data_IF_343979458126
#
_entry.id   IF_343979458126
#
_cell.length_a   1.000
_cell.length_b   1.000
_cell.length_c   1.000
_cell.angle_alpha   90.00
_cell.angle_beta   90.00
_cell.angle_gamma   90.00
#
_symmetry.space_group_name_H-M   'P 1'
#
loop_
_entity.id
_entity.type
_entity.pdbx_description
1 polymer ?
#
# COMPACT_ATOMS: atom_id res chain seq x y z
N UNK A 1 14.88 -17.19 -26.10
CA UNK A 1 15.93 -16.02 -25.63
C UNK A 1 15.85 -15.03 -26.87
N UNK A 2 15.40 -13.64 -26.57
CA UNK A 2 15.35 -12.65 -27.45
C UNK A 2 15.56 -11.80 -26.89
N UNK A 3 16.60 -10.81 -27.40
CA UNK A 3 17.24 -9.34 -27.28
C UNK A 3 16.43 -8.23 -27.41
N UNK A 4 16.84 -7.63 -25.88
CA UNK A 4 16.80 -6.36 -25.84
C UNK A 4 17.27 -4.94 -26.43
N UNK A 5 16.80 -4.21 -27.24
CA UNK A 5 17.74 -3.11 -27.41
C UNK A 5 18.07 -2.31 -26.21
N UNK A 6 19.02 -2.01 -25.89
CA UNK A 6 19.37 -0.90 -24.60
C UNK A 6 19.64 0.01 -25.55
N UNK A 7 18.97 1.48 -25.23
CA UNK A 7 19.32 2.73 -25.87
C UNK A 7 19.72 4.03 -24.78
N UNK A 8 21.07 3.94 -24.41
CA UNK A 8 21.63 4.84 -23.48
C UNK A 8 21.63 6.31 -24.54
N UNK A 9 21.55 7.18 -23.40
CA UNK A 9 22.57 8.71 -23.09
C UNK A 9 21.13 9.67 -24.36
N UNK A 10 20.65 10.52 -24.03
CA UNK A 10 20.44 11.50 -24.73
C UNK A 10 19.86 12.72 -23.24
N UNK A 11 21.15 12.99 -22.67
CA UNK A 11 21.23 14.46 -21.88
C UNK A 11 21.42 15.51 -22.83
N UNK A 12 21.09 16.54 -21.87
CA UNK A 12 20.88 18.57 -22.54
C UNK A 12 19.93 18.90 -23.74
N UNK A 13 18.97 19.48 -23.11
CA UNK A 13 18.50 20.89 -23.52
C UNK A 13 17.93 21.34 -22.33
N UNK A 14 18.49 22.41 -21.47
CA UNK A 14 18.07 23.53 -22.22
C UNK A 14 17.22 24.13 -20.95
N UNK A 15 16.71 24.77 -20.07
CA UNK A 15 16.41 25.07 -19.13
C UNK A 15 16.69 26.95 -18.97
N UNK A 16 16.96 27.74 -19.80
CA UNK A 16 17.29 29.31 -18.96
C UNK A 16 16.25 29.77 -18.34
N UNK A 17 16.80 30.04 -17.56
CA UNK A 17 15.97 30.94 -16.35
C UNK A 17 16.65 32.63 -16.45
N UNK A 18 15.24 33.36 -17.77
CA UNK A 18 15.86 34.54 -17.27
C UNK A 18 14.72 34.89 -15.92
N UNK A 19 15.59 35.21 -14.78
CA UNK A 19 15.51 36.10 -14.08
C UNK A 19 15.62 37.64 -13.89
N UNK A 20 14.36 38.25 -13.96
CA UNK A 20 14.64 39.63 -14.88
C UNK A 20 14.99 40.38 -13.08
N UNK A 21 16.28 40.56 -12.20
CA UNK A 21 16.46 41.24 -11.64
C UNK A 21 16.13 42.89 -12.34
N UNK A 22 15.32 43.83 -11.16
CA UNK A 22 15.77 45.31 -11.76
C UNK A 22 16.29 46.05 -10.44
N UNK A 23 17.25 45.85 -9.99
CA UNK A 23 17.87 46.34 -8.74
C UNK A 23 18.13 48.10 -9.55
N UNK A 24 17.49 48.91 -8.94
CA UNK A 24 17.50 50.54 -9.05
C UNK A 24 18.71 50.88 -8.04
N UNK A 25 19.68 50.80 -9.47
CA UNK A 25 20.56 52.02 -8.55
C UNK A 25 20.84 53.38 -9.08
N UNK A 26 20.08 54.02 -8.65
CA UNK A 26 20.34 55.71 -8.17
C UNK A 26 21.75 55.64 -7.53
N UNK A 27 22.80 56.13 -8.64
CA UNK A 27 24.45 56.75 -8.58
C UNK A 27 24.16 58.80 -9.23
N UNK A 28 23.65 59.82 -8.48
CA UNK A 28 23.82 60.67 -8.81
C UNK A 28 25.49 60.73 -8.36
N UNK A 29 26.46 61.06 -9.06
CA UNK A 29 27.59 61.68 -8.53
C UNK A 29 28.40 62.66 -10.33
N UNK A 30 27.73 63.88 -9.74
CA UNK A 30 28.47 65.14 -11.08
C UNK A 30 29.64 65.29 -9.97
N UNK A 31 30.84 65.40 -11.37
CA UNK A 31 31.95 65.71 -11.20
C UNK A 31 32.80 65.87 -12.60
N UNK A 32 32.94 67.18 -12.91
CA UNK A 32 33.55 68.01 -14.02
C UNK A 32 34.93 68.97 -13.36
N UNK A 33 36.47 68.43 -13.45
CA UNK A 33 37.29 68.93 -12.75
C UNK A 33 38.06 69.91 -13.88
N UNK A 34 38.13 71.06 -14.17
CA UNK A 34 39.15 71.86 -14.41
C UNK A 34 39.97 71.62 -15.43
N UNK A 35 40.60 72.05 -16.58
CA UNK A 35 41.34 73.33 -16.51
C UNK A 35 42.29 73.32 -17.89
N UNK A 36 42.49 74.01 -18.29
CA UNK A 36 43.29 74.81 -19.67
C UNK A 36 43.32 74.91 -20.81
N UNK A 37 42.94 76.14 -21.48
CA UNK A 37 43.35 76.24 -22.76
C UNK A 37 43.75 77.67 -22.77
N UNK A 38 44.76 78.34 -22.21
CA UNK A 38 45.72 79.34 -22.89
C UNK A 38 45.41 79.59 -24.60
N UNK A 39 44.62 80.04 -24.67
CA UNK A 39 45.28 80.77 -26.49
C UNK A 39 44.76 82.45 -26.65
N UNK A 40 45.99 83.07 -26.30
CA UNK A 40 45.97 84.27 -27.16
C UNK A 40 44.89 84.81 -27.69
N UNK A 41 44.93 85.98 -27.34
CA UNK A 41 44.07 87.04 -27.84
C UNK A 41 44.85 88.27 -28.85
N UNK A 42 44.20 87.59 -30.63
CA UNK A 42 44.98 88.58 -31.45
C UNK A 42 44.05 89.15 -32.08
N UNK A 43 43.85 90.29 -32.22
CA UNK A 43 43.41 91.39 -33.16
C UNK A 43 41.81 91.17 -33.72
N UNK A 44 41.13 92.81 -33.10
CA UNK A 44 40.33 93.45 -34.17
C UNK A 44 40.35 93.18 -35.24
N UNK A 45 39.62 92.48 -36.46
CA UNK A 45 39.61 92.66 -37.74
C UNK A 45 37.83 92.16 -38.23
N UNK A 46 37.37 92.81 -38.75
CA UNK A 46 36.46 93.20 -39.75
C UNK A 46 35.61 91.55 -39.97
N UNK A 47 34.46 92.19 -39.68
CA UNK A 47 33.44 90.92 -40.59
C UNK A 47 32.90 90.01 -39.05
N UNK A 48 31.99 89.96 -38.16
CA UNK A 48 30.98 89.73 -37.07
C UNK A 48 29.98 89.75 -38.31
N UNK A 49 29.50 88.91 -38.70
CA UNK A 49 28.41 88.50 -39.47
C UNK A 49 27.70 88.38 -38.43
N UNK A 50 26.53 89.58 -39.06
CA UNK A 50 25.05 90.24 -38.41
C UNK A 50 24.47 89.01 -38.07
N UNK A 51 24.19 87.34 -37.36
CA UNK A 51 23.38 86.58 -37.30
C UNK A 51 21.92 87.14 -36.89
N UNK A 52 21.25 87.37 -37.96
CA UNK A 52 20.25 87.72 -37.50
C UNK A 52 19.84 87.14 -36.07
N UNK A 53 19.39 87.62 -35.41
CA UNK A 53 19.11 87.33 -34.32
C UNK A 53 17.56 86.74 -34.03
N UNK A 54 17.10 87.24 -34.69
CA UNK A 54 15.26 86.55 -35.20
C UNK A 54 15.72 85.01 -35.39
N UNK A 55 16.70 84.61 -36.24
CA UNK A 55 16.93 83.46 -36.47
C UNK A 55 17.59 82.57 -35.00
N UNK A 56 18.52 83.10 -34.60
CA UNK A 56 18.66 82.66 -33.36
C UNK A 56 16.99 82.24 -32.42
N UNK A 57 16.46 83.10 -32.60
CA UNK A 57 15.56 82.61 -31.51
C UNK A 57 14.37 81.75 -32.00
N UNK A 58 14.32 81.70 -33.20
CA UNK A 58 13.48 81.09 -34.08
C UNK A 58 14.05 79.38 -33.88
N UNK A 59 15.73 78.90 -33.91
CA UNK A 59 16.33 77.97 -33.63
C UNK A 59 15.45 77.46 -32.29
N UNK A 60 15.55 78.77 -31.82
CA UNK A 60 15.16 78.05 -29.60
C UNK A 60 14.10 77.66 -29.55
N UNK A 61 13.23 78.68 -30.13
CA UNK A 61 11.71 77.73 -30.55
C UNK A 61 11.64 76.51 -31.04
N UNK A 62 12.09 76.25 -31.69
CA UNK A 62 11.82 75.06 -32.72
C UNK A 62 12.53 73.92 -31.59
N UNK A 63 13.49 73.82 -31.25
CA UNK A 63 13.64 73.15 -30.13
C UNK A 63 12.99 72.84 -28.57
N UNK A 64 12.77 74.08 -28.39
CA UNK A 64 11.78 73.96 -27.13
C UNK A 64 10.41 72.78 -27.91
N UNK A 65 9.70 73.31 -28.78
CA UNK A 65 8.81 72.81 -29.23
C UNK A 65 8.93 71.27 -29.83
N UNK A 66 10.20 70.99 -30.80
CA UNK A 66 10.90 69.38 -30.67
C UNK A 66 10.86 68.91 -28.86
N UNK A 67 11.46 69.09 -27.96
CA UNK A 67 11.55 69.28 -26.62
C UNK A 67 9.83 68.69 -25.93
N UNK A 68 9.34 69.76 -26.16
CA UNK A 68 8.20 69.80 -25.62
C UNK A 68 7.31 68.26 -26.85
N UNK A 69 7.34 68.01 -27.74
CA UNK A 69 6.80 67.71 -28.46
C UNK A 69 6.96 66.10 -28.28
N UNK A 70 8.51 65.68 -27.76
CA UNK A 70 8.95 64.26 -27.33
C UNK A 70 8.40 64.35 -25.79
N UNK A 71 8.18 64.95 -25.18
CA UNK A 71 7.77 64.88 -23.31
C UNK A 71 6.55 64.05 -24.00
N UNK A 72 5.90 64.76 -25.01
CA UNK A 72 4.16 64.44 -24.44
C UNK A 72 4.33 63.07 -25.44
N UNK A 73 5.22 62.38 -26.38
CA UNK A 73 5.10 61.28 -26.87
C UNK A 73 5.84 60.41 -25.75
N UNK A 74 6.92 60.65 -24.48
CA UNK A 74 6.80 59.74 -23.48
C UNK A 74 5.94 59.87 -22.78
N UNK A 75 5.30 60.96 -22.07
CA UNK A 75 3.90 60.61 -21.64
C UNK A 75 2.84 59.57 -21.97
N UNK A 76 2.94 59.81 -23.38
CA UNK A 76 1.22 58.81 -23.94
C UNK A 76 2.19 57.53 -24.20
N UNK A 77 3.12 57.71 -24.40
CA UNK A 77 3.80 55.85 -24.45
C UNK A 77 3.50 55.39 -23.13
N UNK A 78 4.12 56.19 -21.94
CA UNK A 78 3.83 55.91 -20.39
C UNK A 78 2.57 54.96 -20.09
N UNK A 79 1.85 56.48 -20.73
CA UNK A 79 0.43 56.03 -20.18
C UNK A 79 0.02 55.62 -20.75
N UNK A 80 0.11 54.59 -22.07
CA UNK A 80 -0.10 53.16 -22.90
C UNK A 80 0.29 51.94 -22.70
N UNK A 81 1.51 52.34 -21.82
CA UNK A 81 2.18 51.15 -21.01
C UNK A 81 1.44 50.41 -19.79
N UNK A 82 0.92 51.39 -18.63
CA UNK A 82 0.12 51.60 -17.84
C UNK A 82 -1.26 50.71 -18.15
N UNK A 83 -1.76 51.70 -19.01
CA UNK A 83 -3.24 50.68 -19.66
C UNK A 83 -3.00 49.52 -20.12
N UNK A 84 -2.05 49.45 -20.76
CA UNK A 84 -2.14 47.57 -21.47
C UNK A 84 -1.73 46.79 -20.11
N UNK A 85 -0.93 47.12 -18.88
CA UNK A 85 -0.34 46.48 -17.93
C UNK A 85 -1.81 46.05 -17.18
N UNK A 86 -2.39 47.33 -16.95
CA UNK A 86 -3.64 46.98 -15.68
C UNK A 86 -4.68 46.29 -16.67
N UNK A 87 -4.79 45.90 -18.41
CA UNK A 87 -5.28 45.85 -18.65
C UNK A 87 -5.57 43.86 -18.71
N UNK A 88 -4.09 43.58 -18.88
CA UNK A 88 -3.82 42.02 -18.64
C UNK A 88 -4.08 41.71 -17.46
N UNK A 89 -3.74 42.58 -16.25
CA UNK A 89 -3.97 41.95 -14.79
C UNK A 89 -5.44 41.57 -14.75
N UNK A 90 -6.24 42.67 -15.12
CA UNK A 90 -7.85 43.13 -15.04
C UNK A 90 -8.04 41.29 -16.32
N UNK A 91 -7.46 41.50 -17.33
CA UNK A 91 -8.18 39.94 -17.93
C UNK A 91 -7.72 38.61 -17.04
N UNK A 92 -6.69 38.47 -16.19
CA UNK A 92 -6.24 37.55 -15.65
C UNK A 92 -7.25 36.89 -14.60
N UNK A 93 -7.11 38.75 -13.96
CA UNK A 93 -8.33 38.45 -12.55
C UNK A 93 -9.85 37.86 -13.04
N UNK A 94 -10.31 38.32 -14.07
CA UNK A 94 -11.39 37.72 -14.47
C UNK A 94 -11.35 36.54 -15.05
N UNK A 95 -10.35 36.45 -15.80
CA UNK A 95 -10.55 34.45 -15.84
C UNK A 95 -9.91 34.09 -14.56
N UNK A 96 -10.11 34.06 -13.29
CA UNK A 96 -9.79 33.93 -12.20
C UNK A 96 -11.11 33.62 -11.53
N UNK A 97 -12.01 34.64 -11.49
CA UNK A 97 -13.05 35.08 -11.12
C UNK A 97 -14.10 34.20 -11.65
N UNK A 98 -13.88 33.52 -12.76
CA UNK A 98 -15.13 33.01 -13.47
C UNK A 98 -14.53 31.61 -14.08
N UNK A 99 -13.35 31.28 -12.68
CA UNK A 99 -12.57 30.19 -12.75
C UNK A 99 -11.70 29.21 -13.99
N UNK A 100 -11.94 29.73 -15.01
CA UNK A 100 -11.46 29.56 -16.09
C UNK A 100 -9.72 29.72 -16.44
N UNK A 101 -8.58 30.24 -15.26
CA UNK A 101 -7.55 30.52 -15.20
C UNK A 101 -6.84 28.97 -15.37
N UNK A 102 -6.18 28.44 -16.03
CA UNK A 102 -5.67 27.67 -16.82
C UNK A 102 -4.83 26.92 -15.82
N UNK A 103 -3.82 27.75 -15.13
CA UNK A 103 -2.59 27.83 -14.10
C UNK A 103 -3.31 27.11 -12.85
N UNK A 104 -4.69 27.31 -12.52
CA UNK A 104 -4.66 26.45 -11.58
C UNK A 104 -5.71 25.16 -11.70
N UNK A 105 -6.31 25.28 -12.74
CA UNK A 105 -7.10 23.84 -13.98
C UNK A 105 -6.13 22.98 -14.31
N UNK A 106 -4.86 23.00 -14.26
CA UNK A 106 -4.41 22.24 -15.14
C UNK A 106 -3.58 20.90 -13.64
N UNK A 107 -3.12 22.06 -12.45
CA UNK A 107 -2.93 21.07 -11.62
C UNK A 107 -4.47 20.51 -10.82
N UNK A 108 -5.10 20.86 -11.11
CA UNK A 108 -6.64 20.26 -10.24
C UNK A 108 -6.81 19.13 -11.11
N UNK A 109 -7.14 19.19 -12.25
CA UNK A 109 -7.40 18.12 -13.44
C UNK A 109 -6.10 16.98 -12.98
N UNK A 110 -5.03 16.92 -12.94
CA UNK A 110 -3.93 16.16 -12.73
C UNK A 110 -4.30 15.54 -11.06
N UNK A 111 -4.83 16.36 -10.30
CA UNK A 111 -4.58 16.18 -9.08
C UNK A 111 -6.15 15.00 -8.91
N UNK A 112 -7.61 15.28 -9.66
CA UNK A 112 -8.68 14.43 -10.10
C UNK A 112 -8.45 13.25 -10.54
N UNK A 113 -7.80 13.25 -11.41
CA UNK A 113 -7.28 12.54 -12.22
C UNK A 113 -6.15 11.35 -11.12
N UNK A 114 -5.03 11.56 -10.45
CA UNK A 114 -4.46 10.94 -9.32
C UNK A 114 -5.27 10.27 -8.09
N UNK A 115 -6.35 11.31 -7.77
CA UNK A 115 -7.56 10.78 -6.68
C UNK A 115 -8.65 9.25 -7.76
N UNK A 116 -8.99 9.55 -8.83
CA UNK A 116 -9.84 8.49 -9.40
C UNK A 116 -8.48 7.36 -10.16
N UNK A 117 -7.46 7.36 -10.24
CA UNK A 117 -6.67 6.30 -10.15
C UNK A 117 -6.36 5.99 -8.74
N UNK A 118 -6.53 6.25 -7.62
CA UNK A 118 -5.88 5.58 -6.34
C UNK A 118 -7.17 5.29 -5.92
N UNK A 119 -8.51 5.50 -6.26
CA UNK A 119 -10.03 4.89 -6.16
C UNK A 119 -10.01 3.55 -6.81
N UNK A 120 -9.63 3.64 -7.93
CA UNK A 120 -10.06 2.24 -8.71
C UNK A 120 -8.66 1.19 -8.29
N UNK A 121 -7.35 1.97 -7.48
CA UNK A 121 -6.71 0.66 -7.32
C UNK A 121 -6.54 0.64 -6.05
N UNK A 122 -7.67 1.31 -5.04
CA UNK A 122 -7.97 0.49 -3.99
C UNK A 122 -9.37 -0.71 -4.31
N UNK A 123 -9.92 -0.13 -4.97
CA UNK A 123 -10.96 -1.39 -5.48
C UNK A 123 -10.73 -2.32 -5.85
N UNK A 124 -9.84 -2.39 -6.74
CA UNK A 124 -8.96 -3.52 -7.17
C UNK A 124 -8.29 -4.62 -6.23
N UNK A 125 -7.56 -3.60 -5.54
CA UNK A 125 -6.48 -4.34 -4.03
C UNK A 125 -7.97 -4.90 -3.12
N UNK A 126 -8.93 -4.12 -2.63
CA UNK A 126 -10.06 -4.82 -1.90
C UNK A 126 -10.51 -6.35 -2.37
N UNK A 127 -10.97 -5.94 -3.99
CA UNK A 127 -11.14 -7.45 -4.64
C UNK A 127 -9.95 -8.89 -4.60
N UNK A 128 -9.28 -8.42 -4.79
CA UNK A 128 -8.00 -9.21 -4.67
C UNK A 128 -7.47 -9.78 -3.01
N UNK A 129 -8.02 -8.92 -2.19
CA UNK A 129 -7.80 -9.41 -0.95
C UNK A 129 -9.22 -9.98 -0.81
N UNK A 130 -10.39 -9.98 -0.98
CA UNK A 130 -11.62 -10.72 -0.37
C UNK A 130 -11.21 -12.05 -1.23
N UNK A 131 -11.11 -12.40 -2.61
CA UNK A 131 -10.45 -13.23 -3.32
C UNK A 131 -9.19 -14.24 -2.62
N UNK A 132 -8.57 -14.06 -2.09
CA UNK A 132 -7.70 -14.10 -1.38
C UNK A 132 -8.00 -15.03 -0.05
N UNK A 133 -8.75 -14.29 0.77
CA UNK A 133 -9.48 -14.36 1.81
C UNK A 133 -10.26 -15.76 1.35
N UNK A 134 -11.39 -16.08 0.31
CA UNK A 134 -12.39 -16.75 -0.58
C UNK A 134 -11.32 -18.16 -0.59
N UNK A 135 -10.19 -18.20 -1.12
CA UNK A 135 -9.20 -18.84 -1.69
C UNK A 135 -8.99 -19.55 -0.60
N UNK A 136 -8.41 -19.13 0.47
CA UNK A 136 -7.93 -19.58 1.73
C UNK A 136 -9.16 -20.48 2.40
N UNK A 137 -10.42 -19.57 2.72
CA UNK A 137 -11.65 -20.62 2.79
C UNK A 137 -11.97 -22.07 2.47
N UNK A 138 -11.94 -21.94 1.37
CA UNK A 138 -12.22 -22.84 0.12
C UNK A 138 -10.99 -23.86 0.53
N UNK A 139 -9.88 -23.66 0.60
CA UNK A 139 -8.41 -24.75 0.52
C UNK A 139 -8.96 -25.12 2.05
N UNK A 140 -9.39 -24.51 3.49
CA UNK A 140 -9.70 -25.43 4.55
C UNK A 140 -10.40 -26.26 4.31
N UNK A 141 -11.64 -25.84 4.23
CA UNK A 141 -12.83 -26.75 3.95
C UNK A 141 -12.11 -28.38 3.06
N UNK A 142 -11.60 -28.17 1.85
CA UNK A 142 -10.91 -28.85 1.11
C UNK A 142 -10.15 -29.89 2.07
N UNK A 143 -8.86 -28.81 2.21
CA UNK A 143 -8.33 -30.28 3.37
C UNK A 143 -9.01 -30.38 4.36
N UNK A 144 -9.64 -30.05 5.15
CA UNK A 144 -10.38 -31.23 6.67
C UNK A 144 -11.62 -32.10 6.06
N UNK A 145 -11.79 -31.67 4.45
CA UNK A 145 -12.54 -32.99 3.79
C UNK A 145 -11.99 -34.21 3.70
N UNK A 146 -10.95 -33.63 3.09
CA UNK A 146 -9.39 -34.99 2.52
C UNK A 146 -8.73 -35.27 3.48
N UNK A 147 -8.86 -34.65 5.08
CA UNK A 147 -8.43 -35.18 5.65
C UNK A 147 -9.27 -36.05 6.67
N UNK A 148 -10.47 -36.08 7.07
CA UNK A 148 -11.75 -36.83 7.29
C UNK A 148 -11.79 -38.08 5.99
N UNK A 149 -11.87 -37.91 4.98
CA UNK A 149 -12.17 -39.10 4.27
C UNK A 149 -10.73 -40.09 4.51
N UNK A 150 -9.67 -39.61 4.54
CA UNK A 150 -8.58 -40.32 4.63
C UNK A 150 -8.62 -41.17 5.95
N UNK A 151 -9.00 -40.21 6.87
CA UNK A 151 -9.25 -41.01 8.33
C UNK A 151 -9.99 -41.90 8.52
N UNK A 152 -11.36 -42.00 8.18
CA UNK A 152 -12.13 -42.41 7.50
C UNK A 152 -11.90 -44.08 7.01
N UNK A 153 -11.05 -44.12 5.81
CA UNK A 153 -10.55 -44.82 4.89
C UNK A 153 -9.64 -45.51 6.03
N UNK A 154 -8.51 -44.90 6.24
CA UNK A 154 -7.67 -45.69 7.51
C UNK A 154 -8.14 -46.41 8.88
N UNK A 155 -9.35 -46.39 9.23
CA UNK A 155 -10.51 -46.68 10.19
C UNK A 155 -10.33 -47.93 9.79
N UNK A 156 -11.12 -48.20 8.51
CA UNK A 156 -11.98 -48.68 7.69
C UNK A 156 -10.69 -50.03 7.34
N UNK A 157 -9.72 -49.66 7.12
CA UNK A 157 -8.49 -50.78 7.07
C UNK A 157 -7.97 -51.33 7.62
N UNK A 158 -8.10 -50.61 9.30
CA UNK A 158 -7.29 -50.63 10.52
C UNK A 158 -8.03 -52.07 11.00
N UNK A 159 -9.81 -52.16 11.22
CA UNK A 159 -10.91 -52.67 11.56
C UNK A 159 -10.24 -53.80 10.54
N UNK A 160 -10.88 -53.75 9.56
CA UNK A 160 -10.13 -55.08 8.59
C UNK A 160 -9.04 -55.86 8.96
N UNK A 161 -8.09 -55.18 9.18
CA UNK A 161 -6.41 -56.30 9.61
C UNK A 161 -6.80 -56.29 10.63
N UNK A 162 -7.48 -55.90 11.54
CA UNK A 162 -7.76 -56.59 13.29
C UNK A 162 -8.97 -57.78 13.16
N UNK A 163 -9.99 -57.76 12.18
CA UNK A 163 -10.55 -58.73 11.85
C UNK A 163 -9.84 -59.82 11.45
N UNK A 164 -9.21 -59.41 10.05
CA UNK A 164 -8.12 -60.63 9.76
C UNK A 164 -7.49 -61.61 10.02
N UNK A 165 -6.73 -60.48 11.15
CA UNK A 165 -5.98 -61.06 12.02
C UNK A 165 -7.02 -62.11 13.20
N UNK A 166 -7.75 -61.45 13.20
CA UNK A 166 -8.57 -62.44 14.82
C UNK A 166 -8.60 -63.60 13.94
N UNK A 167 -9.39 -63.36 13.12
CA UNK A 167 -9.96 -64.61 12.05
C UNK A 167 -8.23 -65.67 11.85
N UNK A 168 -7.08 -65.62 11.43
CA UNK A 168 -6.07 -66.02 11.49
C UNK A 168 -6.10 -66.56 12.73
N UNK A 169 -5.75 -65.94 14.09
CA UNK A 169 -5.67 -66.68 15.18
C UNK A 169 -6.57 -68.10 15.57
N UNK A 170 -7.79 -67.75 15.39
CA UNK A 170 -8.62 -68.45 15.69
C UNK A 170 -8.52 -69.86 14.28
N UNK A 171 -8.63 -69.71 13.55
CA UNK A 171 -7.68 -70.63 12.50
C UNK A 171 -6.81 -71.72 12.91
N UNK A 172 -5.53 -70.72 13.47
CA UNK A 172 -4.14 -71.32 14.40
C UNK A 172 -4.56 -72.45 15.24
N UNK A 173 -5.42 -71.46 16.18
CA UNK A 173 -6.03 -72.19 17.60
C UNK A 173 -6.84 -73.51 17.16
N UNK A 174 -7.74 -73.43 16.00
CA UNK A 174 -8.32 -74.29 15.05
C UNK A 174 -7.12 -75.76 15.15
N UNK A 175 -6.40 -75.32 14.54
CA UNK A 175 -5.58 -76.35 13.94
C UNK A 175 -4.39 -76.73 14.84
N UNK A 176 -4.07 -75.79 15.64
CA UNK A 176 -3.20 -76.46 17.24
C UNK A 176 -4.42 -77.42 18.02
N UNK A 177 -5.34 -77.25 17.99
CA UNK A 177 -6.36 -78.30 18.67
C UNK A 177 -6.78 -79.61 17.76
N UNK A 178 -6.75 -79.63 16.48
CA UNK A 178 -7.00 -80.47 15.24
C UNK A 178 -5.28 -81.43 16.44
N UNK A 179 -4.31 -80.81 15.84
CA UNK A 179 -2.81 -81.18 16.19
C UNK A 179 -2.67 -81.87 17.24
N UNK A 180 -3.35 -81.25 18.45
CA UNK A 180 -3.10 -81.69 20.18
C UNK A 180 -3.93 -83.09 20.12
N UNK A 181 -5.33 -82.49 19.44
CA UNK A 181 -6.31 -83.37 19.66
C UNK A 181 -5.54 -85.32 19.36
N UNK A 182 -5.12 -85.22 17.74
CA UNK A 182 -4.49 -86.32 17.08
C UNK A 182 -3.35 -86.62 17.78
N UNK A 183 -2.49 -85.58 18.69
CA UNK A 183 -1.50 -86.30 19.68
C UNK A 183 -2.15 -87.04 20.63
N UNK A 184 -2.81 -86.62 21.15
CA UNK A 184 -3.40 -86.94 22.92
C UNK A 184 -4.38 -88.60 21.96
N UNK A 185 -5.17 -88.55 21.18
CA UNK A 185 -5.94 -89.98 20.73
C UNK A 185 -4.65 -90.84 20.17
N UNK A 186 -3.47 -90.28 19.72
CA UNK A 186 -2.50 -91.28 19.50
C UNK A 186 -1.94 -91.87 20.37
N UNK A 187 -1.77 -90.90 21.73
CA UNK A 187 -1.24 -91.58 22.50
C UNK A 187 -2.33 -92.37 23.95
N UNK A 188 -3.61 -91.86 23.59
CA UNK A 188 -4.66 -93.35 23.79
C UNK A 188 -4.82 -94.39 23.05
N UNK A 189 -4.16 -94.45 21.26
CA UNK A 189 -4.51 -95.45 20.79
C UNK A 189 -4.02 -96.82 21.22
N UNK A 190 -2.91 -96.52 22.06
CA UNK A 190 -2.03 -97.86 22.19
C UNK A 190 -2.82 -98.57 23.32
N UNK A 191 -4.09 -97.62 23.69
CA UNK A 191 -4.65 -98.76 25.12
C UNK A 191 -6.28 -98.54 24.97
N UNK A 192 -6.58 -99.81 24.40
CA UNK A 192 -7.65 -100.45 24.33
C UNK A 192 -9.44 -99.85 24.54
N UNK A 193 -10.18 -99.51 23.95
CA UNK A 193 -11.68 -99.68 24.36
C UNK A 193 -11.91 -100.09 25.84
N UNK A 194 -13.00 -99.55 25.93
CA UNK A 194 -13.93 -99.75 27.32
C UNK A 194 -14.52 -97.91 27.37
N UNK A 195 -15.51 -97.82 26.68
CA UNK A 195 -16.81 -97.38 26.99
C UNK A 195 -16.93 -96.72 28.42
N UNK A 196 -17.85 -95.74 28.48
CA UNK A 196 -18.73 -94.88 29.21
C UNK A 196 -18.22 -94.24 30.46
N UNK A 197 -18.21 -93.15 31.08
CA UNK A 197 -19.69 -92.55 31.95
C UNK A 197 -19.49 -90.99 31.92
N UNK A 198 -20.54 -89.99 32.07
CA UNK A 198 -20.78 -88.60 32.71
C UNK A 198 -20.48 -87.66 31.96
N UNK A 199 -21.09 -86.48 31.47
CA UNK A 199 -21.33 -85.22 31.98
C UNK A 199 -21.68 -84.49 32.96
N UNK A 200 -21.88 -83.59 33.77
CA UNK A 200 -21.70 -82.50 32.77
C UNK A 200 -21.12 -81.05 33.08
N UNK A 201 -20.88 -80.11 32.28
CA UNK A 201 -20.88 -78.47 32.82
C UNK A 201 -20.05 -77.73 33.32
N UNK A 202 -19.36 -77.12 33.26
CA UNK A 202 -18.62 -75.81 33.60
C UNK A 202 -18.25 -74.91 32.94
N UNK A 203 -19.02 -73.79 32.54
CA UNK A 203 -19.15 -72.58 32.40
C UNK A 203 -17.69 -72.03 32.37
N UNK A 204 -16.99 -71.27 31.55
CA UNK A 204 -16.09 -71.02 31.93
C UNK A 204 -16.28 -68.80 31.55
N UNK A 205 -16.05 -68.09 32.80
CA UNK A 205 -16.35 -67.14 32.73
C UNK A 205 -15.62 -66.14 31.58
N UNK A 206 -16.61 -65.10 31.23
CA UNK A 206 -15.88 -64.11 30.20
C UNK A 206 -15.17 -62.97 31.70
N UNK A 207 -13.96 -62.45 31.48
CA UNK A 207 -13.58 -61.54 31.69
C UNK A 207 -14.66 -59.99 31.59
N UNK A 208 -15.47 -59.34 32.47
CA UNK A 208 -15.89 -58.02 31.88
C UNK A 208 -15.18 -57.08 32.09
N UNK A 209 -14.20 -56.51 31.08
CA UNK A 209 -12.75 -55.63 31.56
C UNK A 209 -13.74 -54.21 31.02
N UNK A 210 -14.49 -53.95 29.50
CA UNK A 210 -15.32 -52.73 29.13
C UNK A 210 -15.79 -52.27 30.11
N UNK A 211 -16.40 -52.40 31.54
CA UNK A 211 -17.10 -51.35 32.42
C UNK A 211 -16.19 -50.50 32.96
N UNK A 212 -14.77 -50.88 33.13
CA UNK A 212 -13.84 -50.02 33.95
C UNK A 212 -13.25 -49.07 33.07
N UNK A 213 -12.71 -49.09 32.01
CA UNK A 213 -12.61 -48.02 30.94
C UNK A 213 -13.82 -46.56 30.56
N UNK A 214 -14.92 -47.17 30.35
CA UNK A 214 -15.98 -46.49 30.03
C UNK A 214 -16.52 -45.41 31.51
N UNK A 215 -16.37 -46.15 32.87
CA UNK A 215 -16.65 -45.61 34.10
C UNK A 215 -15.46 -44.50 34.39
N UNK A 216 -14.45 -44.76 34.02
CA UNK A 216 -13.62 -43.52 34.46
C UNK A 216 -13.66 -42.13 33.38
N UNK A 217 -13.88 -42.52 32.32
CA UNK A 217 -14.06 -41.05 31.13
C UNK A 217 -15.20 -40.25 31.61
N UNK A 218 -16.66 -41.03 32.24
CA UNK A 218 -17.60 -40.69 32.14
C UNK A 218 -17.75 -39.64 33.66
N UNK A 219 -16.53 -40.31 34.10
CA UNK A 219 -16.38 -39.51 36.22
C UNK A 219 -15.91 -38.46 35.51
N UNK A 220 -14.77 -38.39 34.90
CA UNK A 220 -13.53 -36.97 34.11
C UNK A 220 -14.35 -36.34 33.37
N UNK A 221 -15.39 -36.66 32.31
CA UNK A 221 -16.01 -35.69 31.73
C UNK A 221 -17.27 -34.98 32.78
N UNK A 222 -17.56 -35.84 33.52
CA UNK A 222 -18.30 -35.11 34.76
C UNK A 222 -17.88 -34.10 35.71
N UNK A 223 -16.96 -34.32 36.33
CA UNK A 223 -16.05 -33.38 36.65
C UNK A 223 -15.80 -32.03 35.98
N UNK A 224 -15.31 -32.18 34.50
CA UNK A 224 -15.20 -30.72 33.53
C UNK A 224 -15.84 -30.36 33.73
N UNK A 225 -17.47 -30.59 33.32
CA UNK A 225 -18.75 -30.19 33.17
C UNK A 225 -18.94 -29.37 34.24
N UNK A 226 -18.86 -29.70 35.35
CA UNK A 226 -18.99 -29.52 37.03
C UNK A 226 -18.38 -27.80 37.06
N UNK A 227 -16.95 -28.15 36.61
CA UNK A 227 -16.07 -27.23 36.51
C UNK A 227 -16.46 -25.79 35.87
N UNK A 228 -16.80 -26.22 34.37
CA UNK A 228 -17.41 -25.01 33.76
C UNK A 228 -18.59 -24.75 34.67
N UNK A 229 -19.70 -24.85 34.96
CA UNK A 229 -20.40 -24.41 35.56
C UNK A 229 -20.31 -23.89 36.97
N UNK A 230 -19.16 -24.16 37.73
CA UNK A 230 -18.69 -23.32 38.67
C UNK A 230 -18.25 -21.77 38.10
N UNK A 231 -17.17 -22.42 37.41
CA UNK A 231 -16.82 -21.34 36.49
C UNK A 231 -17.53 -19.97 36.20
N UNK A 232 -18.21 -20.41 35.57
CA UNK A 232 -19.49 -19.68 34.83
C UNK A 232 -20.33 -18.87 36.09
N UNK A 233 -20.24 -19.12 37.26
CA UNK A 233 -21.10 -18.68 38.38
C UNK A 233 -20.43 -18.10 39.02
N UNK A 234 -19.09 -17.21 38.63
CA UNK A 234 -18.20 -16.61 38.88
C UNK A 234 -18.08 -15.53 38.33
N UNK A 235 -18.86 -15.49 37.12
CA UNK A 235 -18.45 -14.42 36.13
C UNK A 235 -20.16 -13.51 35.48
N UNK A 236 -20.73 -14.26 36.63
CA UNK A 236 -22.30 -13.17 36.55
C UNK A 236 -22.10 -12.16 37.59
N UNK A 237 -21.34 -12.13 38.64
CA UNK A 237 -21.46 -11.48 39.61
C UNK A 237 -20.54 -10.26 39.86
N UNK A 238 -19.64 -9.53 38.83
CA UNK A 238 -18.78 -8.93 39.54
C UNK A 238 -18.77 -7.64 37.61
N UNK A 239 -18.77 -6.20 38.29
CA UNK A 239 -18.62 -4.81 38.06
C UNK A 239 -18.17 -5.15 36.97
N UNK A 240 -18.69 -4.43 36.02
CA UNK A 240 -18.17 -3.60 34.27
C UNK A 240 -17.24 -2.86 34.77
N UNK A 241 -15.24 -3.14 34.30
CA UNK A 241 -14.51 -2.45 34.41
C UNK A 241 -14.12 -1.90 33.04
N UNK A 242 -14.26 -0.60 32.07
CA UNK A 242 -13.84 -0.37 31.35
C UNK A 242 -12.01 -0.41 31.37
N UNK A 243 -11.60 -1.23 30.38
CA UNK A 243 -10.29 -1.04 29.75
C UNK A 243 -10.06 0.14 28.83
N UNK A 244 -9.87 1.34 29.83
CA UNK A 244 -9.25 2.37 28.69
C UNK A 244 -7.74 1.49 28.16
N UNK A 245 -7.87 1.34 27.00
CA UNK A 245 -6.33 1.04 26.51
C UNK A 245 -6.05 2.71 25.53
N UNK A 246 -4.65 3.11 26.21
CA UNK A 246 -3.54 4.18 25.93
C UNK A 246 -2.99 3.38 24.58
N UNK A 247 -3.26 4.31 23.62
CA UNK A 247 -2.86 4.40 21.86
C UNK A 247 -3.59 5.40 21.30
N UNK A 248 -3.06 6.19 21.95
CA UNK A 248 -3.54 7.45 21.01
C UNK A 248 -1.51 7.26 20.02
N UNK A 249 -1.61 7.55 18.66
CA UNK A 249 -2.29 8.37 17.85
C UNK A 249 -1.08 7.37 16.53
N UNK A 250 -0.91 7.82 15.28
CA UNK A 250 -2.08 7.52 14.41
C UNK A 250 -1.27 7.56 12.81
N UNK A 251 -1.90 6.36 11.76
CA UNK A 251 -1.36 6.96 10.53
C UNK A 251 -0.32 7.64 10.11
N UNK A 252 0.66 6.87 9.76
CA UNK A 252 2.07 7.45 9.15
C UNK A 252 3.03 5.91 8.61
N UNK A 253 2.39 5.01 7.82
CA UNK A 253 2.92 4.04 7.50
C UNK A 253 2.59 3.89 5.94
N UNK A 254 1.90 5.12 5.35
CA UNK A 254 1.21 4.68 3.85
C UNK A 254 2.53 5.42 2.89
N UNK A 255 3.39 6.19 3.46
CA UNK A 255 4.43 7.00 2.52
C UNK A 255 5.70 6.86 2.18
N UNK A 256 6.03 5.20 2.46
CA UNK A 256 7.27 4.51 2.13
C UNK A 256 7.42 3.83 1.02
N UNK A 257 6.39 3.28 0.03
CA UNK A 257 6.62 2.07 -0.71
C UNK A 257 6.43 3.01 -2.01
N UNK A 258 5.76 3.95 -2.27
CA UNK A 258 6.55 5.56 -3.66
C UNK A 258 7.21 6.64 -3.54
N UNK A 259 8.04 5.72 -2.97
CA UNK A 259 9.45 6.69 -3.89
C UNK A 259 11.02 6.09 -4.35
N UNK A 260 10.67 4.48 -5.14
CA UNK A 260 11.12 3.39 -5.71
C UNK A 260 11.02 3.25 -7.13
N UNK A 261 9.84 3.76 -7.83
CA UNK A 261 9.56 3.40 -9.24
C UNK A 261 9.72 5.02 -9.80
N UNK A 262 10.63 5.33 -9.49
CA UNK A 262 11.32 6.54 -11.08
C UNK A 262 12.43 5.88 -11.36
#
# INVERSE_FOLDING_TARGET
VGAMPVHRDREKRESVAEEMEVEEQEHEASSSDEEESDTSSVSEDGDTSEMDEEDCERRRTECLDEMSNLEKHFNNLKHQLYRERLSQVNCKLAEVEVGRAAEYLDPLAVLLENMQVRTKVAGIYRELCLDSVRNKYDCEIQAACQHWESEKLLLFDTVQSELEEKIRRLEEDRHSIDITSELWNDELSGRKKRQDALSPDKKRRRPSVVSDILYLDILEDWTAIRKVIEGKKQHIDGPAQSYHTKSAKPWIFIGHYITHMN
#
